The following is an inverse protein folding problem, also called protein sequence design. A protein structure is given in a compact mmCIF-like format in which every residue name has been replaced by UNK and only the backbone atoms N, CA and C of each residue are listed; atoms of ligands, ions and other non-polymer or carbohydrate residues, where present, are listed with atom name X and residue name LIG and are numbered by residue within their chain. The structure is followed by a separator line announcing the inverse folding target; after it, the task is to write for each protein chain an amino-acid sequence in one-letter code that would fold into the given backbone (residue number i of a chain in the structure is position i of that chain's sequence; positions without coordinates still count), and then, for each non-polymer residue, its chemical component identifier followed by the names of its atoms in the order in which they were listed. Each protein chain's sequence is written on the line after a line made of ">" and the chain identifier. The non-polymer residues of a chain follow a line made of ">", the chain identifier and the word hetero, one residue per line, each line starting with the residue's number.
data_IF_966349917875
#
_entry.id   IF_966349917875
#
_cell.length_a   1.000
_cell.length_b   1.000
_cell.length_c   1.000
_cell.angle_alpha   90.00
_cell.angle_beta   90.00
_cell.angle_gamma   90.00
#
_symmetry.space_group_name_H-M   'P 1'
#
loop_
_entity.id
_entity.type
_entity.pdbx_description
1 polymer ?
#
# COMPACT_ATOMS: atom_id res chain seq x y z
N UNK A 1 -26.01 -2.81 -3.51
CA UNK A 1 -25.25 -3.72 -3.07
C UNK A 1 -23.98 -3.14 -2.74
N UNK A 2 -23.43 -3.35 -1.82
CA UNK A 2 -22.14 -2.70 -1.66
C UNK A 2 -21.07 -3.91 -2.03
N UNK A 3 -20.33 -3.29 -2.79
CA UNK A 3 -19.12 -4.41 -3.33
C UNK A 3 -18.65 -4.70 -1.95
N UNK A 4 -18.90 -5.84 -1.13
CA UNK A 4 -17.75 -6.07 0.11
C UNK A 4 -16.19 -6.34 -0.96
N UNK A 5 -15.24 -5.13 -1.10
CA UNK A 5 -14.26 -5.10 -1.11
C UNK A 5 -13.53 -6.60 -0.08
N UNK A 6 -12.98 -7.55 -0.21
CA UNK A 6 -12.56 -8.23 0.57
C UNK A 6 -11.39 -7.33 1.24
N UNK A 7 -11.95 -6.71 2.97
CA UNK A 7 -11.00 -6.07 3.42
C UNK A 7 -9.28 -6.93 4.20
N UNK A 8 -8.30 -5.84 4.20
CA UNK A 8 -7.32 -5.93 4.71
C UNK A 8 -7.47 -7.00 5.74
N UNK A 9 -6.63 -8.16 6.25
CA UNK A 9 -7.25 -8.53 7.43
C UNK A 9 -5.85 -8.24 8.19
N UNK A 10 -5.66 -8.13 9.63
CA UNK A 10 -4.82 -7.91 10.21
C UNK A 10 -4.90 -9.03 11.38
N UNK A 11 -3.13 -9.51 11.48
CA UNK A 11 -2.64 -10.34 12.79
C UNK A 11 -1.41 -9.45 13.36
N UNK A 12 -1.47 -9.58 14.88
CA UNK A 12 -0.31 -8.85 15.40
C UNK A 12 0.45 -10.17 16.32
N UNK A 13 1.46 -9.94 15.83
CA UNK A 13 2.59 -11.42 16.71
C UNK A 13 3.68 -10.40 17.32
N UNK A 14 4.23 -10.58 18.28
CA UNK A 14 5.16 -9.92 19.08
C UNK A 14 5.10 -8.72 18.48
N UNK A 15 6.13 -8.14 18.00
CA UNK A 15 6.48 -6.71 17.40
C UNK A 15 5.77 -7.09 15.83
N UNK A 16 5.79 -7.97 15.13
CA UNK A 16 5.26 -7.85 14.11
C UNK A 16 3.87 -7.71 13.57
N UNK A 17 3.42 -6.99 12.53
CA UNK A 17 1.85 -7.07 12.11
C UNK A 17 2.06 -7.39 10.32
N UNK A 18 1.23 -8.71 10.48
CA UNK A 18 0.81 -9.31 9.21
C UNK A 18 -0.68 -8.56 8.83
N UNK A 19 -0.13 -8.46 7.17
CA UNK A 19 -1.55 -7.96 6.60
C UNK A 19 -2.03 -8.83 5.64
N UNK A 20 -2.91 -9.63 5.44
CA UNK A 20 -3.15 -10.67 4.54
C UNK A 20 -4.08 -9.47 3.33
N UNK A 21 -2.73 -9.56 2.16
CA UNK A 21 -3.55 -8.72 1.01
C UNK A 21 -4.53 -9.33 0.53
N UNK A 22 -6.25 -9.02 0.31
CA UNK A 22 -6.92 -9.39 -0.88
C UNK A 22 -6.75 -9.72 -2.12
N UNK A 23 -7.29 -10.68 -2.85
CA UNK A 23 -6.64 -10.53 -4.37
C UNK A 23 -6.94 -9.76 -5.24
N UNK A 24 -7.13 -9.20 -5.11
CA UNK A 24 -6.53 -7.46 -5.63
C UNK A 24 -6.34 -6.68 -4.94
N UNK A 25 -5.66 -5.95 -4.88
CA UNK A 25 -4.89 -4.95 -4.20
C UNK A 25 -4.82 -3.62 -5.48
N UNK A 26 -5.59 -2.87 -4.78
CA UNK A 26 -5.82 -1.80 -6.02
C UNK A 26 -5.88 -0.40 -4.80
N UNK A 27 -6.62 0.87 -6.14
CA UNK A 27 -6.97 2.05 -5.17
C UNK A 27 -7.27 2.03 -4.25
N UNK A 28 -8.72 1.27 -4.02
CA UNK A 28 -9.14 1.25 -3.17
C UNK A 28 -9.08 0.96 -1.76
N UNK A 29 -8.59 -0.39 -1.98
CA UNK A 29 -7.56 -1.44 -0.80
C UNK A 29 -6.41 -0.75 -0.61
N UNK A 30 -6.15 0.36 -1.37
CA UNK A 30 -4.89 1.34 -0.90
C UNK A 30 -5.23 2.61 0.12
N UNK A 31 -6.77 3.00 0.31
CA UNK A 31 -6.90 3.65 1.19
C UNK A 31 -7.10 2.78 2.62
N UNK A 32 -7.28 1.63 2.79
CA UNK A 32 -7.70 0.82 4.06
C UNK A 32 -6.33 0.80 4.17
N UNK A 33 -5.20 0.24 3.23
CA UNK A 33 -3.53 0.09 3.65
C UNK A 33 -3.31 1.11 4.34
N UNK A 34 -3.44 2.52 3.75
CA UNK A 34 -2.91 3.30 4.60
C UNK A 34 -3.31 3.78 5.68
N UNK A 35 -4.43 3.78 5.82
CA UNK A 35 -5.50 3.86 7.16
C UNK A 35 -4.78 3.08 8.47
N UNK A 36 -4.57 2.19 8.13
CA UNK A 36 -3.73 0.59 8.71
C UNK A 36 -2.41 0.61 9.67
N UNK A 37 -1.95 1.25 7.81
CA UNK A 37 -0.24 0.99 8.51
C UNK A 37 -0.12 2.35 9.32
N UNK A 38 -0.84 3.82 9.38
CA UNK A 38 -0.24 4.32 9.68
C UNK A 38 -0.73 4.55 11.30
N UNK A 39 -2.34 4.57 11.62
CA UNK A 39 -2.53 4.09 12.74
C UNK A 39 -1.92 2.90 13.94
N UNK A 40 -1.18 1.92 13.18
CA UNK A 40 -0.44 0.92 13.73
C UNK A 40 0.92 1.42 14.12
N UNK A 41 1.43 2.16 13.47
CA UNK A 41 3.10 2.81 13.21
C UNK A 41 2.44 3.96 14.57
N UNK A 42 1.54 4.86 14.90
CA UNK A 42 1.76 5.76 15.66
C UNK A 42 1.06 4.94 16.95
N UNK A 43 0.93 3.22 16.80
CA UNK A 43 1.29 2.79 18.53
C UNK A 43 2.47 1.71 18.45
N UNK A 44 3.50 2.51 17.61
CA UNK A 44 4.87 2.01 17.53
C UNK A 44 4.91 1.04 17.04
N UNK A 45 4.31 0.61 15.66
CA UNK A 45 4.79 -0.24 14.93
C UNK A 45 5.07 0.02 13.96
N UNK A 46 6.45 -1.38 13.96
CA UNK A 46 7.36 -0.72 12.44
C UNK A 46 7.92 -1.62 11.83
N UNK A 47 7.23 -3.09 11.91
CA UNK A 47 7.73 -4.13 11.08
C UNK A 47 5.87 -4.71 10.58
N UNK A 48 6.14 -4.80 9.36
CA UNK A 48 4.75 -5.34 8.55
C UNK A 48 5.24 -6.09 7.38
N UNK A 49 4.45 -7.48 7.57
CA UNK A 49 4.48 -8.22 6.31
C UNK A 49 2.85 -8.49 6.18
N UNK A 50 3.06 -8.29 4.42
CA UNK A 50 2.12 -8.24 3.90
C UNK A 50 2.05 -9.68 3.34
N UNK A 51 1.34 -10.50 3.96
CA UNK A 51 0.83 -11.79 2.91
C UNK A 51 0.47 -11.50 1.92
N UNK A 52 1.06 -12.17 0.33
CA UNK A 52 0.62 -11.81 -0.12
C UNK A 52 -0.30 -13.16 -1.35
N UNK A 53 0.09 -14.37 -0.17
CA UNK A 53 -0.35 -15.42 -0.86
C UNK A 53 -1.61 -15.75 -1.98
N UNK A 54 -2.60 -14.84 -1.05
CA UNK A 54 -3.65 -14.87 -2.12
C UNK A 54 -3.88 -13.59 -3.13
N UNK A 55 -2.83 -12.88 -2.97
CA UNK A 55 -3.18 -12.00 -3.82
C UNK A 55 -2.17 -12.16 -5.25
N UNK A 56 -3.37 -12.08 -6.05
CA UNK A 56 -3.00 -12.25 -7.79
C UNK A 56 -2.74 -11.00 -8.57
N UNK A 57 -3.30 -9.62 -8.00
CA UNK A 57 -2.89 -8.56 -8.71
C UNK A 57 -3.07 -7.23 -7.88
N UNK A 58 -1.71 -6.04 -8.33
CA UNK A 58 -1.16 -5.05 -7.87
C UNK A 58 -1.32 -4.30 -8.35
N UNK A 59 -1.84 -3.08 -8.29
CA UNK A 59 -1.90 -1.70 -9.01
C UNK A 59 -0.95 -0.63 -8.77
N UNK A 60 -0.91 0.14 -9.54
CA UNK A 60 0.38 1.30 -8.98
C UNK A 60 0.66 2.04 -7.81
N UNK A 61 -1.45 2.04 -7.78
CA UNK A 61 -1.26 3.00 -6.12
C UNK A 61 -1.39 2.12 -5.48
N UNK A 62 -1.74 0.70 -5.12
CA UNK A 62 -0.96 0.06 -3.98
C UNK A 62 -0.11 -0.13 -3.69
N UNK A 63 1.28 -0.02 -4.65
CA UNK A 63 2.52 -0.32 -4.89
C UNK A 63 3.56 1.05 -4.16
N UNK A 64 2.58 2.21 -4.82
CA UNK A 64 3.44 3.45 -4.19
C UNK A 64 2.67 3.92 -2.96
N UNK A 65 1.59 3.46 -2.37
CA UNK A 65 1.71 3.74 -0.78
C UNK A 65 2.39 2.85 -0.09
N UNK A 66 2.52 1.69 -0.37
CA UNK A 66 3.54 0.86 0.35
C UNK A 66 5.37 1.34 0.24
N UNK A 67 5.93 2.03 -0.60
CA UNK A 67 6.87 2.41 -1.35
C UNK A 67 7.18 3.90 -0.76
N UNK A 68 6.06 4.82 0.13
CA UNK A 68 6.17 5.75 0.65
C UNK A 68 6.22 5.40 1.64
N UNK A 69 5.61 4.16 2.53
CA UNK A 69 6.28 3.92 4.05
C UNK A 69 7.59 3.40 4.44
N UNK A 70 8.23 2.67 3.42
CA UNK A 70 9.57 2.30 3.40
C UNK A 70 10.63 3.49 3.18
N UNK A 71 10.36 4.31 2.51
CA UNK A 71 10.77 5.90 2.40
C UNK A 71 10.99 6.72 3.40
N UNK A 72 12.20 7.49 3.90
CA UNK A 72 11.72 8.21 5.03
C UNK A 72 11.39 9.50 4.44
N UNK A 73 10.48 9.87 5.07
CA UNK A 73 9.53 11.28 5.13
C UNK A 73 10.07 12.55 5.42
N UNK A 74 10.99 12.95 4.37
CA UNK A 74 11.44 14.35 4.45
C UNK A 74 12.41 14.24 4.60
N UNK A 75 14.04 14.63 4.48
CA UNK A 75 15.52 15.20 4.82
C UNK A 75 15.63 14.93 6.36
N UNK A 76 14.56 14.49 7.16
CA UNK A 76 14.96 14.23 8.70
C UNK A 76 15.09 13.07 9.00
N UNK A 77 16.61 13.19 9.46
CA UNK A 77 16.88 11.75 10.10
C UNK A 77 16.24 11.14 11.59
N UNK A 78 15.40 11.44 11.78
CA UNK A 78 14.73 10.99 12.87
C UNK A 78 13.30 10.67 12.31
N UNK A 79 12.60 10.51 10.76
CA UNK A 79 11.76 9.66 10.42
C UNK A 79 12.27 8.31 10.12
N UNK A 80 11.61 7.50 11.10
CA UNK A 80 11.67 5.91 10.99
C UNK A 80 11.41 5.92 9.74
N UNK A 81 12.31 5.14 8.69
CA UNK A 81 11.18 4.22 7.51
C UNK A 81 10.39 2.87 8.33
N UNK A 82 9.63 2.03 7.62
CA UNK A 82 8.81 1.01 7.78
C UNK A 82 9.90 -0.19 7.37
N UNK A 83 9.82 -1.14 8.25
CA UNK A 83 10.44 -2.57 7.73
C UNK A 83 8.83 -3.18 6.51
N UNK A 84 9.05 -3.09 6.10
CA UNK A 84 7.97 -3.75 5.06
C UNK A 84 8.42 -4.84 4.11
N UNK A 85 7.91 -5.91 4.57
CA UNK A 85 8.04 -7.37 3.94
C UNK A 85 7.03 -7.72 3.42
N UNK A 86 7.57 -8.26 2.18
CA UNK A 86 6.87 -9.07 1.03
C UNK A 86 6.58 -10.70 1.24
N UNK A 87 5.49 -11.23 1.97
CA UNK A 87 5.32 -12.55 1.64
C UNK A 87 4.68 -13.53 0.71
N UNK A 88 5.31 -14.43 0.57
CA UNK A 88 4.83 -15.32 -0.86
C UNK A 88 4.56 -14.07 -2.61
N UNK A 89 4.95 -13.31 -2.77
CA UNK A 89 4.20 -12.57 -3.72
C UNK A 89 4.69 -13.06 -4.90
N UNK A 90 4.23 -13.50 -6.05
CA UNK A 90 4.04 -14.09 -6.99
C UNK A 90 4.81 -13.58 -8.38
N UNK A 91 4.87 -14.05 -9.34
CA UNK A 91 6.19 -13.48 -10.51
C UNK A 91 5.19 -12.26 -11.12
N UNK A 92 3.93 -11.90 -11.31
CA UNK A 92 2.99 -11.02 -11.48
C UNK A 92 3.29 -9.66 -10.51
N UNK A 93 3.37 -9.67 -8.97
CA UNK A 93 3.88 -8.65 -8.52
C UNK A 93 5.45 -8.18 -8.62
N UNK A 94 6.20 -9.51 -8.27
CA UNK A 94 7.78 -9.21 -8.52
C UNK A 94 7.77 -8.74 -10.13
N UNK A 95 7.86 -8.79 -10.77
CA UNK A 95 7.32 -8.12 -12.36
C UNK A 95 7.01 -6.92 -12.24
N UNK A 96 6.46 -6.26 -11.49
CA UNK A 96 5.67 -4.87 -11.24
C UNK A 96 6.56 -4.15 -10.59
N UNK A 97 6.63 -5.02 -9.13
CA UNK A 97 7.95 -4.12 -8.48
C UNK A 97 9.37 -3.89 -9.37
N UNK A 98 9.71 -4.70 -9.67
CA UNK A 98 10.74 -4.32 -10.68
C UNK A 98 10.65 -3.55 -12.17
N UNK A 99 9.45 -3.25 -12.99
CA UNK A 99 8.72 -2.50 -13.38
C UNK A 99 8.94 -0.99 -12.99
N UNK A 100 8.55 -0.86 -11.99
CA UNK A 100 8.69 0.39 -11.47
C UNK A 100 10.16 1.11 -10.67
N UNK A 101 10.99 0.23 -10.28
CA UNK A 101 12.53 -0.10 -10.17
C UNK A 101 12.02 0.25 -8.45
N UNK A 102 11.25 -0.60 -7.71
CA UNK A 102 10.83 -0.76 -6.60
C UNK A 102 11.15 -1.80 -5.75
N UNK A 103 11.25 -2.74 -6.51
CA UNK A 103 11.56 -3.89 -5.76
C UNK A 103 13.06 -3.82 -4.72
N UNK A 104 13.92 -3.13 -4.82
CA UNK A 104 14.84 -3.13 -3.51
C UNK A 104 14.65 -2.58 -2.09
N UNK A 105 13.28 -1.59 -2.37
CA UNK A 105 12.74 -1.32 -1.16
C UNK A 105 12.37 -2.08 0.63
N UNK A 106 11.97 -3.77 -0.51
CA UNK A 106 11.46 -4.33 0.12
C UNK A 106 12.22 -5.73 0.54
N UNK A 107 11.96 -6.26 1.62
CA UNK A 107 12.47 -7.57 1.87
C UNK A 107 11.36 -8.69 1.94
N UNK A 108 12.06 -9.49 0.87
CA UNK A 108 11.31 -10.66 0.83
C UNK A 108 11.03 -12.19 1.72
N UNK A 109 10.04 -12.45 1.97
CA UNK A 109 9.78 -13.51 2.62
C UNK A 109 9.55 -14.91 1.76
N UNK A 110 9.85 -16.09 2.27
CA UNK A 110 8.78 -17.18 1.80
C UNK A 110 8.53 -17.95 2.59
N UNK A 111 7.30 -18.14 3.56
CA UNK A 111 6.45 -19.21 4.35
C UNK A 111 7.15 -20.46 4.03
N UNK A 112 7.51 -21.25 4.92
CA UNK A 112 7.79 -22.57 4.98
C UNK A 112 6.87 -23.84 5.43
N UNK A 113 6.07 -23.17 6.02
CA UNK A 113 5.12 -23.29 7.20
C UNK A 113 3.60 -22.60 7.22
N UNK A 114 2.42 -22.90 7.41
CA UNK A 114 1.13 -22.92 7.58
C UNK A 114 1.44 -21.70 8.42
N UNK A 115 0.58 -20.22 8.55
CA UNK A 115 0.49 -19.34 9.30
C UNK A 115 -0.76 -19.68 10.57
N UNK A 116 -0.50 -20.12 11.45
CA UNK A 116 -1.24 -21.00 12.49
C UNK A 116 -1.87 -19.42 13.74
N UNK A 117 -1.43 -18.03 13.33
CA UNK A 117 -2.74 -17.34 14.03
C UNK A 117 -3.51 -17.13 13.15
N UNK A 118 -4.65 -16.34 14.16
CA UNK A 118 -5.71 -16.03 13.22
C UNK A 118 -5.80 -14.36 12.91
N UNK A 119 -6.28 -14.20 11.99
CA UNK A 119 -6.46 -13.17 11.19
C UNK A 119 -7.96 -12.76 11.57
N UNK A 120 -8.19 -11.11 11.88
CA UNK A 120 -9.22 -10.25 11.93
C UNK A 120 -9.28 -8.76 11.31
N UNK A 121 -10.50 -8.74 10.85
CA UNK A 121 -10.70 -7.35 10.46
C UNK A 121 -10.36 -6.34 11.24
N UNK A 122 -9.38 -5.17 10.87
CA UNK A 122 -8.67 -4.26 11.62
C UNK A 122 -10.65 -3.81 11.97
N UNK A 123 -10.16 -3.26 13.43
CA UNK A 123 -11.95 -2.55 14.42
C UNK A 123 -11.68 -1.02 14.26
N UNK A 124 -11.15 -0.45 12.29
CA UNK A 124 -11.81 1.17 12.30
C UNK A 124 -13.12 0.76 11.96
N UNK A 125 -14.00 1.79 11.88
CA UNK A 125 -15.13 2.17 11.10
C UNK A 125 -14.58 2.49 10.24
N UNK A 126 -14.02 1.14 9.06
CA UNK A 126 -13.69 2.04 7.68
C UNK A 126 -15.19 2.12 6.64
N UNK A 127 -15.72 3.22 6.59
CA UNK A 127 -16.47 3.20 5.86
C UNK A 127 -15.60 3.88 4.38
N UNK A 128 -16.16 3.09 3.39
CA UNK A 128 -16.13 3.21 2.38
C UNK A 128 -14.75 4.04 1.60
N UNK A 129 -14.11 4.32 1.13
CA UNK A 129 -13.37 5.21 0.77
C UNK A 129 -14.24 6.17 -0.34
N UNK A 130 -14.13 7.44 0.28
CA UNK A 130 -14.89 9.14 -1.04
C UNK A 130 -13.85 8.77 -2.51
N UNK A 131 -14.37 9.28 -3.62
CA UNK A 131 -13.70 9.34 -4.96
C UNK A 131 -12.22 10.50 -4.53
N UNK A 132 -13.08 11.43 -3.24
CA UNK A 132 -11.79 12.33 -2.90
C UNK A 132 -10.91 11.58 -2.53
N UNK A 133 -10.60 10.49 -1.78
CA UNK A 133 -9.71 10.40 -0.91
C UNK A 133 -8.96 8.82 -1.50
N UNK A 134 -9.69 8.56 -2.53
CA UNK A 134 -9.36 7.68 -3.33
C UNK A 134 -8.01 8.65 -4.28
N UNK A 135 -8.29 9.71 -4.83
CA UNK A 135 -7.71 10.40 -6.13
C UNK A 135 -6.72 11.33 -5.03
N UNK A 136 -6.54 11.57 -4.01
CA UNK A 136 -5.56 12.28 -3.38
C UNK A 136 -4.41 11.00 -3.11
N UNK A 137 -4.93 9.69 -2.21
CA UNK A 137 -3.85 8.64 -2.26
C UNK A 137 -3.32 8.12 -3.92
N UNK A 138 -4.12 8.32 -4.80
CA UNK A 138 -3.57 7.75 -5.81
C UNK A 138 -2.50 8.84 -6.73
N UNK A 139 -2.98 10.22 -6.13
CA UNK A 139 -1.81 11.21 -6.69
C UNK A 139 -1.03 11.10 -5.99
N UNK A 140 -0.65 11.00 -4.55
CA UNK A 140 0.19 10.43 -3.65
C UNK A 140 1.57 9.77 -3.99
N UNK A 141 0.75 8.50 -4.50
CA UNK A 141 1.21 7.31 -4.40
C UNK A 141 2.09 7.39 -5.94
N UNK A 142 1.42 7.93 -6.84
CA UNK A 142 2.13 8.27 -8.17
C UNK A 142 3.41 9.18 -8.41
N UNK A 143 3.26 10.47 -7.28
CA UNK A 143 4.71 11.20 -7.30
C UNK A 143 5.72 11.06 -6.58
N UNK A 144 4.90 9.90 -5.60
CA UNK A 144 5.93 9.12 -5.00
C UNK A 144 6.56 7.80 -5.70
N UNK A 145 6.66 7.53 -6.77
CA UNK A 145 6.96 6.17 -7.58
C UNK A 145 8.00 7.47 -8.72
N UNK A 146 7.28 8.47 -9.22
CA UNK A 146 7.93 9.42 -9.69
C UNK A 146 9.31 9.64 -9.60
N UNK A 147 9.36 10.28 -8.22
CA UNK A 147 10.42 10.57 -6.98
C UNK A 147 11.88 9.53 -6.73
N UNK A 148 11.06 8.18 -6.89
CA UNK A 148 11.86 7.31 -6.64
C UNK A 148 12.89 7.07 -7.54
N UNK A 149 12.09 7.11 -8.57
CA UNK A 149 13.24 6.68 -10.15
C UNK A 149 12.38 7.66 -11.63
N UNK A 150 13.15 8.29 -11.77
CA UNK A 150 13.04 8.97 -13.07
C UNK A 150 12.37 8.51 -14.70
N UNK A 151 12.71 7.20 -14.62
CA UNK A 151 12.19 5.99 -15.55
C UNK A 151 10.70 5.96 -15.21
N UNK A 152 10.16 6.42 -14.17
CA UNK A 152 8.55 6.54 -13.73
C UNK A 152 7.85 7.62 -14.48
N UNK A 153 8.74 8.64 -14.26
CA UNK A 153 7.90 10.09 -14.76
C UNK A 153 6.82 9.78 -15.96
N UNK A 154 7.90 9.58 -17.22
CA UNK A 154 6.78 9.02 -18.66
C UNK A 154 5.64 8.46 -18.33
N UNK A 155 5.67 7.64 -17.18
CA UNK A 155 4.49 6.44 -17.16
C UNK A 155 3.73 7.23 -16.55
N UNK A 156 3.61 8.11 -15.57
CA UNK A 156 2.82 8.98 -14.69
C UNK A 156 2.23 9.81 -14.51
N UNK A 157 2.76 10.71 -15.45
CA UNK A 157 3.23 12.23 -15.83
C UNK A 157 1.65 12.68 -16.17
N UNK A 158 0.61 12.00 -17.18
CA UNK A 158 -0.86 12.33 -17.53
C UNK A 158 -1.44 11.98 -16.21
N UNK A 159 -1.69 10.74 -15.43
CA UNK A 159 -2.50 10.75 -14.66
C UNK A 159 -2.23 11.36 -13.21
N UNK A 160 -0.80 11.62 -12.89
CA UNK A 160 -1.16 12.65 -11.69
C UNK A 160 -1.28 14.30 -12.43
N UNK A 161 -1.36 14.71 -13.65
CA UNK A 161 -1.72 15.57 -14.03
C UNK A 161 -3.46 15.30 -14.16
N UNK A 162 -3.78 14.69 -14.33
CA UNK A 162 -5.60 14.71 -14.54
C UNK A 162 -5.76 14.03 -13.18
N UNK A 163 -5.56 13.97 -11.95
CA UNK A 163 -5.29 13.88 -10.49
C UNK A 163 -5.71 15.04 -10.03
N UNK A 164 -4.52 15.79 -10.36
CA UNK A 164 -4.22 17.08 -9.96
C UNK A 164 -5.48 17.94 -10.34
N UNK A 165 -6.24 18.11 -11.74
CA UNK A 165 -7.16 18.94 -12.15
C UNK A 165 -8.68 18.61 -11.55
N UNK A 166 -8.34 17.35 -11.41
CA UNK A 166 -9.65 16.73 -11.14
C UNK A 166 -9.66 17.16 -9.30
N UNK A 167 -8.57 17.45 -8.31
CA UNK A 167 -8.39 17.65 -7.14
C UNK A 167 -9.18 19.41 -7.23
N UNK A 168 -8.58 19.98 -8.11
CA UNK A 168 -9.23 21.24 -8.16
C UNK A 168 -10.96 21.50 -8.41
N UNK A 169 -11.51 20.55 -8.58
CA UNK A 169 -12.79 21.05 -9.24
C UNK A 169 -13.66 20.49 -7.55
N UNK A 170 -14.48 21.43 -7.64
CA UNK A 170 -15.14 21.25 -6.32
C UNK A 170 -16.58 20.11 -7.18
N UNK A 171 -17.06 19.47 -6.07
CA UNK A 171 -17.87 18.72 -5.60
C UNK A 171 -18.90 19.26 -6.76
N UNK A 172 -19.48 18.36 -7.93
CA UNK A 172 -20.79 18.85 -8.43
C UNK A 172 -21.98 18.01 -7.38
N UNK A 173 -22.92 19.41 -7.00
CA UNK A 173 -23.91 18.64 -6.35
C UNK A 173 -24.57 17.69 -6.78
#
# INVERSE_FOLDING_TARGET
>A
MPIISNPILVAIVGERVFLKIPERANCLSSVELDQIITTLHRRGREVFVLDLTQCTTMDSTFLGVLAGFVLPADSNPKSTSLDIRLRNANRRITALLESLCVDHLFTYERESEPCTFVFETFSMEISEPTKTQVNVISLKAHLQLMEIDPLNVPKFKDVTQFLREESKTPPTS
#
